data_IF_374611153173
#
_entry.id   IF_374611153173
#
_cell.length_a   1.000
_cell.length_b   1.000
_cell.length_c   1.000
_cell.angle_alpha   90.00
_cell.angle_beta   90.00
_cell.angle_gamma   90.00
#
_symmetry.space_group_name_H-M   'P 1'
#
loop_
_entity.id
_entity.type
_entity.pdbx_description
1 polymer ?
#
# COMPACT_ATOMS: atom_id res chain seq x y z
N UNK A 1 -3.74 -49.76 64.70
CA UNK A 1 -2.75 -49.20 63.98
C UNK A 1 -3.27 -48.12 62.68
N UNK A 2 -3.47 -46.58 63.23
CA UNK A 2 -4.37 -46.04 62.57
C UNK A 2 -3.70 -44.82 61.29
N UNK A 3 -3.82 -45.62 60.12
CA UNK A 3 -3.17 -44.63 59.35
C UNK A 3 -4.03 -43.68 58.61
N UNK A 4 -3.79 -42.46 59.37
CA UNK A 4 -4.28 -41.13 59.05
C UNK A 4 -3.33 -40.61 57.21
N UNK A 5 -3.82 -40.33 56.19
CA UNK A 5 -3.71 -39.54 55.37
C UNK A 5 -3.94 -38.73 54.92
N UNK A 6 -2.98 -37.56 55.02
CA UNK A 6 -2.84 -36.43 54.21
C UNK A 6 -3.15 -35.49 53.20
N UNK A 7 -4.44 -35.19 52.96
CA UNK A 7 -4.75 -34.67 51.78
C UNK A 7 -3.93 -33.26 51.60
N UNK A 8 -2.92 -32.99 50.32
CA UNK A 8 -2.94 -31.97 50.25
C UNK A 8 -2.96 -30.94 49.01
N UNK A 9 -4.15 -29.96 49.34
CA UNK A 9 -4.84 -29.39 48.16
C UNK A 9 -3.59 -28.47 47.81
N UNK A 10 -3.51 -28.22 46.63
CA UNK A 10 -2.43 -27.56 45.56
C UNK A 10 -3.72 -26.81 44.68
N UNK A 11 -3.83 -25.69 44.96
CA UNK A 11 -4.53 -24.49 44.79
C UNK A 11 -4.21 -23.64 43.43
N UNK A 12 -4.62 -23.55 41.98
CA UNK A 12 -4.48 -23.68 40.80
C UNK A 12 -3.89 -21.86 40.82
N UNK A 13 -2.74 -21.54 40.59
CA UNK A 13 -2.65 -20.50 40.40
C UNK A 13 -2.79 -19.71 39.24
N UNK A 14 -3.76 -18.84 38.94
CA UNK A 14 -4.55 -18.22 37.53
C UNK A 14 -3.41 -17.14 37.10
N UNK A 15 -2.59 -17.38 36.57
CA UNK A 15 -1.83 -16.28 35.86
C UNK A 15 -2.83 -15.54 34.71
N UNK A 16 -3.11 -14.41 35.38
CA UNK A 16 -4.00 -13.26 34.84
C UNK A 16 -3.36 -12.79 33.78
N UNK A 17 -2.69 -13.17 32.29
CA UNK A 17 -2.23 -12.31 31.65
C UNK A 17 -2.84 -10.84 31.41
N UNK A 18 -2.28 -10.33 31.48
CA UNK A 18 -2.39 -8.91 31.06
C UNK A 18 -2.10 -8.66 29.91
N UNK A 19 -3.07 -8.55 28.81
CA UNK A 19 -3.01 -8.38 27.74
C UNK A 19 -2.80 -6.68 27.59
N UNK A 20 -1.29 -5.93 27.44
CA UNK A 20 -0.98 -4.69 26.96
C UNK A 20 -1.60 -4.41 25.70
N UNK A 21 -3.05 -3.76 25.57
CA UNK A 21 -3.34 -3.16 24.41
C UNK A 21 -1.93 -2.60 24.11
N UNK A 22 -1.60 -2.57 22.73
CA UNK A 22 -0.81 -1.86 22.00
C UNK A 22 -1.46 -0.33 21.60
N UNK A 23 -0.90 0.90 22.32
CA UNK A 23 -2.16 2.05 21.67
C UNK A 23 -1.96 2.07 20.23
N UNK A 24 -3.30 2.20 19.89
CA UNK A 24 -3.67 2.58 18.13
C UNK A 24 -2.85 3.39 18.05
N UNK A 25 -1.99 3.41 16.88
CA UNK A 25 -0.85 4.18 16.08
C UNK A 25 -1.86 4.86 15.40
N UNK A 26 -1.70 6.21 15.82
CA UNK A 26 -2.46 7.62 15.32
C UNK A 26 -2.57 7.58 14.04
N UNK A 27 -3.55 7.44 12.93
CA UNK A 27 -3.90 6.81 11.73
C UNK A 27 -3.06 7.95 11.02
N UNK A 28 -2.03 7.56 10.28
CA UNK A 28 -1.18 8.50 9.53
C UNK A 28 -1.39 9.65 8.35
N UNK A 29 -1.29 10.53 8.62
CA UNK A 29 -2.05 11.81 7.99
C UNK A 29 -1.40 11.52 6.54
N UNK A 30 -2.35 11.66 5.22
CA UNK A 30 -1.50 11.82 4.36
C UNK A 30 -0.58 13.39 3.62
N UNK A 31 1.12 13.06 3.55
CA UNK A 31 1.70 14.99 3.15
C UNK A 31 0.88 15.04 2.16
N UNK A 32 0.70 16.80 2.29
CA UNK A 32 0.44 17.09 0.89
C UNK A 32 1.44 17.51 -0.36
N UNK A 33 2.81 16.92 -0.26
CA UNK A 33 3.36 16.66 -1.09
C UNK A 33 4.15 15.24 -1.27
N UNK A 34 4.16 14.72 -2.50
CA UNK A 34 5.25 13.84 -2.24
C UNK A 34 6.91 13.88 -2.15
N UNK A 35 6.90 12.88 -0.91
CA UNK A 35 8.09 12.95 -0.39
C UNK A 35 9.05 11.45 -0.59
N UNK A 36 10.40 11.99 -0.82
CA UNK A 36 11.28 11.15 -1.55
C UNK A 36 11.25 9.86 -2.25
N UNK A 37 9.83 10.66 -3.34
CA UNK A 37 10.29 10.43 -5.08
C UNK A 37 11.23 10.12 -5.87
N UNK A 38 11.94 8.75 -5.80
CA UNK A 38 12.82 8.53 -7.08
C UNK A 38 12.97 7.74 -8.24
N UNK A 39 13.18 8.23 -9.53
CA UNK A 39 13.17 7.25 -10.82
C UNK A 39 11.84 7.11 -11.36
N UNK A 40 10.93 8.00 -11.20
CA UNK A 40 9.47 7.82 -11.87
C UNK A 40 9.31 8.41 -13.10
N UNK A 41 10.02 9.71 -13.12
CA UNK A 41 8.94 10.65 -13.78
C UNK A 41 8.81 10.23 -15.68
N UNK A 42 9.56 9.30 -16.47
CA UNK A 42 9.35 9.23 -17.55
C UNK A 42 8.52 7.68 -17.59
N UNK A 43 7.63 7.48 -18.53
CA UNK A 43 7.26 6.16 -18.45
C UNK A 43 8.48 5.71 -19.06
N UNK A 44 8.57 3.84 -18.59
CA UNK A 44 8.92 2.78 -19.40
C UNK A 44 8.54 3.01 -21.03
N UNK A 45 7.25 2.92 -21.02
CA UNK A 45 6.35 2.69 -22.25
C UNK A 45 5.40 3.56 -22.31
N UNK A 46 4.82 4.11 -24.02
CA UNK A 46 3.88 4.44 -23.80
C UNK A 46 3.11 4.05 -24.89
N UNK A 47 1.87 3.79 -24.64
CA UNK A 47 1.24 2.73 -26.30
C UNK A 47 -0.27 4.24 -26.42
N UNK A 48 0.03 4.36 -27.77
CA UNK A 48 -1.60 5.36 -28.51
C UNK A 48 -2.47 4.42 -28.71
N UNK A 49 -3.29 5.04 -27.85
CA UNK A 49 -4.94 3.94 -27.89
C UNK A 49 -5.74 4.21 -29.33
N UNK A 50 -5.65 5.61 -29.94
CA UNK A 50 -6.06 6.23 -30.88
C UNK A 50 -6.17 4.61 -31.99
N UNK A 51 -4.86 4.33 -32.32
CA UNK A 51 -5.42 3.45 -33.73
C UNK A 51 -5.91 2.15 -33.42
N UNK A 52 -6.01 1.89 -32.38
CA UNK A 52 -6.19 0.46 -31.63
C UNK A 52 -7.76 0.43 -32.12
N UNK A 53 -8.66 1.59 -32.12
CA UNK A 53 -10.22 1.67 -32.36
C UNK A 53 -10.73 0.90 -31.13
N UNK A 54 -10.42 0.98 -29.83
CA UNK A 54 -11.08 0.30 -28.80
C UNK A 54 -12.21 0.86 -28.41
N UNK A 55 -13.53 0.98 -28.14
CA UNK A 55 -14.80 1.01 -28.32
C UNK A 55 -15.12 1.52 -27.14
N UNK A 56 -15.56 2.78 -26.92
CA UNK A 56 -15.58 3.87 -25.95
C UNK A 56 -14.07 4.54 -25.37
N UNK A 57 -12.96 4.36 -26.01
CA UNK A 57 -12.13 4.66 -25.36
C UNK A 57 -11.62 5.99 -26.11
N UNK A 58 -11.52 7.01 -25.71
CA UNK A 58 -11.20 8.63 -26.74
C UNK A 58 -9.88 8.49 -27.17
N UNK A 59 -9.55 9.23 -28.34
CA UNK A 59 -8.66 9.27 -28.83
C UNK A 59 -7.33 9.73 -28.70
N UNK A 60 -7.58 10.66 -27.03
CA UNK A 60 -6.38 11.59 -26.98
C UNK A 60 -6.31 10.55 -25.55
N UNK A 61 -6.11 9.12 -25.29
CA UNK A 61 -6.01 8.67 -24.27
C UNK A 61 -4.79 7.69 -25.00
N UNK A 62 -3.67 7.54 -23.66
CA UNK A 62 -2.88 6.03 -23.95
C UNK A 62 -2.62 5.92 -22.98
N UNK A 63 -2.58 4.17 -22.98
CA UNK A 63 -1.35 3.08 -22.10
C UNK A 63 0.14 3.75 -21.46
N UNK A 64 0.01 3.78 -20.63
CA UNK A 64 1.55 4.07 -19.59
C UNK A 64 1.87 3.48 -19.08
N UNK A 65 3.10 2.81 -18.78
CA UNK A 65 3.58 1.78 -17.76
C UNK A 65 4.94 2.92 -17.84
N UNK A 66 5.68 2.55 -16.31
CA UNK A 66 6.39 3.15 -15.50
C UNK A 66 6.93 2.62 -14.37
N UNK A 67 7.69 3.12 -13.22
CA UNK A 67 8.04 3.01 -12.32
C UNK A 67 8.59 4.12 -11.27
N UNK A 68 7.75 3.70 -10.25
CA UNK A 68 7.99 4.45 -8.68
C UNK A 68 9.19 4.08 -8.22
N UNK A 69 10.00 5.20 -7.49
CA UNK A 69 10.86 4.90 -6.58
C UNK A 69 10.09 5.25 -5.47
N UNK A 70 10.18 5.16 -3.95
CA UNK A 70 9.97 5.52 -2.79
C UNK A 70 11.11 5.27 -1.88
N UNK A 71 11.72 6.49 -1.66
CA UNK A 71 12.67 6.10 -0.84
C UNK A 71 12.45 5.98 0.56
N UNK A 72 13.63 5.35 1.48
CA UNK A 72 12.93 5.33 3.26
C UNK A 72 12.70 6.47 3.88
N UNK A 73 11.27 5.82 4.36
CA UNK A 73 10.46 7.11 5.03
C UNK A 73 9.72 8.02 4.02
N UNK A 74 9.76 7.49 2.93
CA UNK A 74 9.26 8.44 1.31
C UNK A 74 7.64 8.33 1.39
N UNK A 75 7.05 8.97 0.84
CA UNK A 75 5.43 9.02 0.54
C UNK A 75 5.07 9.57 -0.73
N UNK A 76 3.66 9.04 -1.52
CA UNK A 76 2.81 9.60 -1.98
C UNK A 76 1.76 10.01 -1.54
N UNK A 77 1.47 10.92 -1.73
CA UNK A 77 0.35 12.29 -1.32
C UNK A 77 -0.98 11.49 -1.89
N UNK A 78 -1.57 11.34 -1.04
CA UNK A 78 -3.39 11.54 -1.58
C UNK A 78 -3.42 11.55 -2.73
N UNK A 79 -4.57 10.80 -3.48
CA UNK A 79 -4.66 10.84 -5.14
C UNK A 79 -5.41 10.33 -5.45
N UNK A 80 -6.71 10.69 -6.26
CA UNK A 80 -7.88 9.97 -7.24
C UNK A 80 -7.50 9.16 -8.28
N UNK A 81 -7.97 8.54 -8.68
CA UNK A 81 -8.05 7.39 -9.84
C UNK A 81 -9.35 7.58 -10.64
N UNK A 82 -10.26 8.39 -10.29
CA UNK A 82 -10.79 8.92 -11.34
C UNK A 82 -10.47 9.36 -12.61
N UNK A 83 -10.75 8.75 -14.00
CA UNK A 83 -10.22 8.91 -14.86
C UNK A 83 -9.14 8.39 -15.58
N UNK A 84 -8.60 7.59 -14.38
CA UNK A 84 -7.09 7.32 -14.58
C UNK A 84 -7.36 5.87 -14.11
N UNK A 85 -7.66 4.50 -14.69
CA UNK A 85 -7.25 3.41 -14.32
C UNK A 85 -6.26 3.05 -14.73
N UNK A 86 -6.06 2.39 -13.43
CA UNK A 86 -4.49 1.69 -13.76
C UNK A 86 -4.60 0.00 -13.07
N UNK A 87 -3.09 -0.66 -12.81
CA UNK A 87 -2.80 -1.81 -12.19
C UNK A 87 -1.02 -1.41 -11.83
N UNK A 88 -1.42 -1.57 -10.11
CA UNK A 88 0.07 -1.28 -9.49
C UNK A 88 0.13 -2.72 -8.86
N UNK A 89 1.75 -2.81 -9.18
CA UNK A 89 2.88 -4.16 -8.30
C UNK A 89 4.10 -3.36 -7.73
N UNK A 90 4.06 -4.10 -6.22
CA UNK A 90 4.97 -3.59 -5.85
C UNK A 90 6.48 -4.98 -6.16
N UNK A 91 7.56 -3.84 -6.49
CA UNK A 91 8.50 -4.68 -7.36
C UNK A 91 9.50 -4.81 -6.69
N UNK A 92 9.81 -4.23 -5.60
CA UNK A 92 10.75 -3.64 -4.42
C UNK A 92 10.00 -3.75 -2.95
N UNK A 93 10.89 -3.79 -1.91
CA UNK A 93 10.46 -3.74 -0.60
C UNK A 93 9.27 -3.42 -0.09
N UNK A 94 8.83 -2.75 0.81
CA UNK A 94 7.23 -2.73 1.19
C UNK A 94 6.91 -1.42 1.49
N UNK A 95 5.45 -0.92 1.36
CA UNK A 95 4.81 -0.17 1.55
C UNK A 95 3.48 -0.17 2.37
N UNK A 96 2.93 0.87 3.10
CA UNK A 96 1.65 0.74 3.59
C UNK A 96 0.61 1.31 2.50
N UNK A 97 -0.38 1.15 2.48
CA UNK A 97 -1.73 1.54 1.44
C UNK A 97 -2.42 2.28 2.40
N UNK A 98 -2.81 3.48 2.61
CA UNK A 98 -3.50 4.28 3.09
C UNK A 98 -5.39 4.81 1.86
N UNK A 99 -6.27 3.84 2.69
CA UNK A 99 -7.21 4.11 1.75
C UNK A 99 -8.60 4.61 3.06
N UNK A 100 -8.96 5.75 2.75
CA UNK A 100 -9.20 6.16 4.26
C UNK A 100 -8.95 6.12 5.50
N UNK A 101 -10.33 5.04 6.13
CA UNK A 101 -9.23 4.78 7.75
C UNK A 101 -8.74 3.51 7.72
N UNK A 102 -8.90 2.63 6.07
CA UNK A 102 -8.14 1.60 6.18
C UNK A 102 -6.91 1.46 5.97
N UNK A 103 -6.11 0.99 6.42
CA UNK A 103 -4.67 0.29 6.31
C UNK A 103 -4.10 -0.90 5.49
N UNK A 104 -3.62 -1.02 4.61
CA UNK A 104 -2.78 -2.13 4.59
C UNK A 104 -1.07 -2.47 4.00
N UNK A 105 -0.35 -3.32 4.32
CA UNK A 105 1.35 -3.31 3.61
C UNK A 105 0.76 -4.27 2.53
N UNK A 106 1.51 -3.53 1.80
CA UNK A 106 2.08 -3.85 0.28
C UNK A 106 3.17 -4.51 -0.06
N UNK A 107 3.48 -5.96 0.12
CA UNK A 107 4.95 -6.60 -0.57
C UNK A 107 5.74 -6.94 -1.89
N UNK A 108 6.45 -7.48 -2.29
CA UNK A 108 7.09 -7.68 -3.52
C UNK A 108 6.03 -8.47 -4.20
N UNK A 109 5.51 -8.59 -5.06
CA UNK A 109 4.79 -9.49 -5.69
C UNK A 109 3.15 -9.27 -5.48
N UNK A 110 2.53 -8.41 -4.54
CA UNK A 110 1.62 -7.93 -4.35
C UNK A 110 1.13 -6.95 -5.35
N UNK A 111 -0.57 -6.94 -5.85
CA UNK A 111 -0.74 -5.98 -7.13
C UNK A 111 -2.63 -5.76 -6.83
N UNK A 112 -2.56 -4.21 -7.17
CA UNK A 112 -4.10 -4.30 -7.10
C UNK A 112 -4.83 -3.61 -8.52
N UNK A 113 -5.47 -3.17 -7.82
CA UNK A 113 -6.39 -2.43 -9.11
C UNK A 113 -6.59 -1.15 -9.05
N UNK A 114 -6.17 0.47 -9.56
CA UNK A 114 -6.80 1.20 -9.09
C UNK A 114 -8.25 2.00 -10.48
N UNK A 115 -9.35 1.52 -9.47
CA UNK A 115 -10.24 1.72 -10.08
C UNK A 115 -11.27 3.66 -10.33
N UNK A 116 -12.42 3.82 -10.64
CA UNK A 116 -12.44 5.34 -10.58
C UNK A 116 -12.92 5.33 -9.17
N UNK A 117 -13.24 4.70 -8.35
CA UNK A 117 -13.70 4.73 -6.99
C UNK A 117 -12.40 5.32 -5.53
N UNK A 118 -11.04 4.71 -6.26
CA UNK A 118 -10.09 4.63 -5.67
C UNK A 118 -9.23 5.77 -5.40
N UNK A 119 -8.68 5.68 -4.07
CA UNK A 119 -8.43 7.25 -3.79
C UNK A 119 -7.82 6.84 -2.29
N UNK A 120 -6.14 6.66 -3.06
CA UNK A 120 -5.27 6.21 -1.73
C UNK A 120 -4.28 7.30 -1.53
N UNK A 121 -2.95 6.85 -0.69
CA UNK A 121 -1.84 7.46 -0.17
C UNK A 121 -1.14 6.45 -0.02
N UNK A 122 0.39 6.02 0.09
CA UNK A 122 1.66 5.16 0.11
C UNK A 122 2.50 5.93 1.20
N UNK A 123 2.83 5.06 2.18
CA UNK A 123 4.64 5.51 2.86
C UNK A 123 5.12 4.19 3.23
N UNK A 124 6.63 4.90 2.64
CA UNK A 124 7.16 3.53 3.01
C UNK A 124 7.77 3.31 4.64
N UNK A 125 7.78 2.60 5.23
CA UNK A 125 7.56 2.27 6.55
C UNK A 125 9.33 2.37 6.85
N UNK A 126 10.09 1.57 6.15
CA UNK A 126 11.33 1.57 6.01
C UNK A 126 12.12 2.52 6.24
N UNK A 127 13.15 3.00 7.34
CA UNK A 127 14.13 3.92 7.13
C UNK A 127 15.46 3.59 6.16
N UNK A 128 15.52 2.56 5.58
CA UNK A 128 17.05 2.19 5.13
C UNK A 128 16.65 1.14 4.09
N UNK A 129 15.36 0.92 3.62
CA UNK A 129 14.89 0.47 2.19
C UNK A 129 14.54 1.19 1.36
N UNK A 130 14.71 1.32 0.40
CA UNK A 130 13.87 2.03 -0.95
C UNK A 130 12.62 0.92 -1.09
N UNK A 131 10.86 1.48 -1.82
CA UNK A 131 10.36 0.94 -2.22
C UNK A 131 10.19 0.53 -3.45
N UNK A 132 9.57 0.22 -4.35
CA UNK A 132 9.54 0.60 -6.19
C UNK A 132 8.01 -0.34 -6.18
N UNK A 133 7.59 0.60 -6.99
CA UNK A 133 6.19 0.23 -7.98
C UNK A 133 6.28 -0.21 -9.25
N UNK A 134 5.45 -0.75 -9.64
CA UNK A 134 5.47 -0.99 -11.14
C UNK A 134 4.21 -0.50 -11.64
N UNK A 135 3.68 0.67 -12.56
CA UNK A 135 2.15 0.89 -12.79
C UNK A 135 1.90 0.41 -13.94
N UNK A 136 1.13 0.75 -14.72
CA UNK A 136 0.38 0.82 -15.71
C UNK A 136 -0.85 1.48 -15.33
N UNK A 137 -1.04 2.45 -16.52
CA UNK A 137 -2.27 3.22 -16.31
C UNK A 137 -2.96 4.05 -17.92
N UNK A 138 -4.34 3.94 -17.99
CA UNK A 138 -4.30 4.72 -18.99
C UNK A 138 -4.65 6.54 -18.63
N UNK A 139 -4.09 7.58 -19.53
CA UNK A 139 -4.11 8.96 -18.87
C UNK A 139 -4.18 9.42 -20.67
N UNK A 140 -4.75 10.95 -20.16
CA UNK A 140 -5.08 11.33 -21.51
C UNK A 140 -3.19 12.19 -21.89
N UNK A 141 -3.08 11.85 -22.90
CA UNK A 141 -1.74 12.20 -23.76
C UNK A 141 -1.51 13.55 -23.24
N UNK A 142 -0.34 14.34 -23.34
CA UNK A 142 0.02 15.24 -22.88
C UNK A 142 0.06 16.28 -23.67
N UNK A 143 -0.74 17.45 -23.99
CA UNK A 143 -0.41 18.24 -25.09
C UNK A 143 1.11 19.03 -25.23
#
# INVERSE_FOLDING_TARGET
>A
MMFRTFSVFVAPLCASALLLAAPASAADTPPEKAVGLTGTTDAVGRVDLAPHNLPGTPGDYELRARTIGIAPGGAIPGHPHAGRPGIARVTKGSLIEYRGAAERTVQVGDAWYENADTVHWFRNPSSTEAAELWVVDVVPKKK
#
